data_IF_842509443742
#
_entry.id   IF_842509443742
#
_cell.length_a   1.000
_cell.length_b   1.000
_cell.length_c   1.000
_cell.angle_alpha   90.00
_cell.angle_beta   90.00
_cell.angle_gamma   90.00
#
_symmetry.space_group_name_H-M   'P 1'
#
loop_
_entity.id
_entity.type
_entity.pdbx_description
1 polymer ?
#
# COMPACT_ATOMS: atom_id res chain seq x y z
N UNK A 1 -11.29 -2.79 -2.63
CA UNK A 1 -9.97 -2.67 -2.20
C UNK A 1 -9.72 -2.53 -0.85
N UNK A 2 -9.58 -3.22 0.28
CA UNK A 2 -9.83 -2.74 1.39
C UNK A 2 -8.59 -1.92 2.03
N UNK A 3 -8.51 -1.18 2.47
CA UNK A 3 -7.62 -0.08 3.34
C UNK A 3 -8.22 -0.38 4.59
N UNK A 4 -7.29 -1.06 5.44
CA UNK A 4 -7.07 -0.99 6.86
C UNK A 4 -6.96 0.42 7.22
N UNK A 5 -7.48 1.24 8.17
CA UNK A 5 -7.70 2.61 8.12
C UNK A 5 -8.06 3.67 7.50
N UNK A 6 -8.28 4.84 8.35
CA UNK A 6 -8.60 6.03 7.73
C UNK A 6 -7.07 7.01 7.71
N UNK A 7 -6.92 6.69 6.00
CA UNK A 7 -5.35 7.26 5.55
C UNK A 7 -5.89 8.80 5.22
N UNK A 8 -5.10 9.67 5.43
CA UNK A 8 -5.46 10.80 5.51
C UNK A 8 -5.08 11.16 3.56
N UNK A 9 -3.85 10.15 2.95
CA UNK A 9 -3.15 10.61 1.63
C UNK A 9 -4.46 10.35 0.71
N UNK A 10 -5.79 9.14 1.63
CA UNK A 10 -7.38 8.93 0.65
C UNK A 10 -8.10 10.20 0.59
N UNK A 11 -7.93 11.43 1.03
CA UNK A 11 -7.68 12.45 0.65
C UNK A 11 -7.39 13.42 -0.69
N UNK A 12 -6.16 12.78 -1.10
CA UNK A 12 -5.33 13.31 -2.01
C UNK A 12 -5.97 12.54 -3.24
N UNK A 13 -5.83 13.64 -4.27
CA UNK A 13 -6.55 13.17 -5.95
C UNK A 13 -5.87 12.15 -6.45
N UNK A 14 -4.45 11.90 -5.74
CA UNK A 14 -3.49 10.99 -6.69
C UNK A 14 -3.04 10.97 -5.33
N UNK A 15 -2.41 9.30 -5.01
CA UNK A 15 -2.06 8.49 -3.93
C UNK A 15 -1.92 7.70 -4.10
N UNK A 16 -0.54 6.97 -3.41
CA UNK A 16 -0.13 5.62 -3.55
C UNK A 16 -0.03 4.22 -2.84
N UNK A 17 0.11 2.91 -2.97
CA UNK A 17 -0.16 2.14 -1.98
C UNK A 17 0.60 0.57 -2.20
N UNK A 18 1.65 0.30 -1.35
CA UNK A 18 2.14 -1.18 -1.31
C UNK A 18 1.03 -2.18 -1.06
N UNK A 19 1.19 -3.18 -1.48
CA UNK A 19 0.70 -4.36 -1.17
C UNK A 19 1.79 -5.73 -1.44
N UNK A 20 1.72 -6.72 -0.68
CA UNK A 20 2.37 -7.66 -0.56
C UNK A 20 1.77 -8.53 -1.97
N UNK A 21 2.65 -8.84 -2.35
CA UNK A 21 2.88 -9.61 -3.54
C UNK A 21 2.30 -11.34 -3.09
N UNK A 22 0.98 -11.40 -3.50
CA UNK A 22 0.41 -13.34 -3.04
C UNK A 22 0.31 -14.14 -4.73
N UNK A 23 1.20 -14.11 -5.60
CA UNK A 23 0.63 -14.65 -6.67
C UNK A 23 1.03 -13.72 -8.00
N UNK A 24 -0.45 -13.62 -8.89
CA UNK A 24 -0.30 -12.49 -9.71
C UNK A 24 -0.77 -10.98 -9.14
N UNK A 25 -0.58 -10.16 -10.06
CA UNK A 25 -0.84 -9.04 -10.06
C UNK A 25 -2.58 -8.90 -9.98
N UNK A 26 -2.96 -8.08 -8.96
CA UNK A 26 -3.95 -7.84 -8.27
C UNK A 26 -4.86 -6.76 -9.00
N UNK A 27 -4.41 -6.19 -9.60
CA UNK A 27 -4.51 -5.00 -10.64
C UNK A 27 -4.43 -4.27 -11.55
N UNK A 28 -4.60 -4.30 -12.71
CA UNK A 28 -3.73 -4.02 -14.18
C UNK A 28 -3.88 -2.34 -13.97
N UNK A 29 -2.93 -1.63 -14.27
CA UNK A 29 -3.06 -0.49 -14.78
C UNK A 29 -4.22 0.03 -15.92
N UNK A 30 -4.89 1.28 -15.33
CA UNK A 30 -6.09 1.55 -16.50
C UNK A 30 -7.17 0.87 -15.74
N UNK A 31 -7.28 0.16 -14.76
CA UNK A 31 -8.75 -0.63 -14.05
C UNK A 31 -9.22 0.17 -13.00
N UNK A 32 -10.32 0.67 -12.90
CA UNK A 32 -11.38 1.19 -11.68
C UNK A 32 -11.87 0.16 -11.23
N UNK A 33 -10.72 0.31 -9.96
CA UNK A 33 -11.17 0.22 -8.53
C UNK A 33 -11.45 0.57 -7.32
N UNK A 34 -12.70 -0.05 -6.51
CA UNK A 34 -13.05 0.41 -5.46
C UNK A 34 -12.64 0.39 -4.26
N UNK A 35 -12.11 1.73 -3.51
CA UNK A 35 -11.46 1.61 -2.68
C UNK A 35 -12.63 2.00 -1.12
N UNK A 36 -12.08 0.97 -0.27
CA UNK A 36 -13.07 0.80 1.18
C UNK A 36 -12.59 0.75 1.99
N UNK A 37 -12.61 2.03 3.10
CA UNK A 37 -12.39 2.14 4.49
C UNK A 37 -12.59 2.29 5.12
N UNK A 38 -12.76 2.60 6.88
CA UNK A 38 -13.96 2.64 7.39
C UNK A 38 -14.64 3.73 7.93
N UNK A 39 -13.74 4.94 6.75
CA UNK A 39 -15.03 5.87 7.03
C UNK A 39 -14.86 6.39 5.51
N UNK A 40 -14.35 5.86 4.18
CA UNK A 40 -14.09 6.65 2.75
C UNK A 40 -14.09 5.29 2.10
N UNK A 41 -15.10 5.48 1.18
CA UNK A 41 -15.53 4.36 -0.08
C UNK A 41 -15.60 5.66 -1.18
N UNK A 42 -14.94 4.90 -2.66
CA UNK A 42 -15.39 5.97 -3.38
C UNK A 42 -14.01 5.36 -4.75
N UNK A 43 -14.25 5.15 -6.00
CA UNK A 43 -13.68 4.79 -7.21
C UNK A 43 -12.75 5.22 -7.51
N UNK A 44 -11.50 4.66 -8.00
CA UNK A 44 -9.98 4.84 -8.35
C UNK A 44 -9.38 4.32 -9.87
N UNK A 45 -9.23 5.03 -10.29
CA UNK A 45 -8.18 4.32 -11.58
C UNK A 45 -7.09 4.41 -11.01
N UNK A 46 -6.63 2.88 -11.18
CA UNK A 46 -5.15 2.38 -11.24
C UNK A 46 -4.11 3.21 -12.53
N UNK A 47 -3.57 4.23 -12.12
CA UNK A 47 -2.22 5.02 -13.10
C UNK A 47 -1.07 4.14 -13.65
N UNK A 48 -0.74 3.40 -12.40
CA UNK A 48 0.92 2.73 -12.22
C UNK A 48 0.46 1.68 -12.00
N UNK A 49 1.19 0.42 -12.02
CA UNK A 49 1.88 0.00 -11.30
C UNK A 49 3.17 -0.82 -11.07
N UNK A 50 4.10 -1.42 -10.18
CA UNK A 50 4.83 -1.97 -10.13
C UNK A 50 5.68 -3.12 -9.22
N UNK A 51 6.64 -4.20 -9.78
CA UNK A 51 6.85 -5.20 -8.79
C UNK A 51 7.63 -4.75 -8.55
N UNK A 52 8.75 -4.75 -7.01
CA UNK A 52 9.71 -4.75 -6.40
C UNK A 52 9.84 -5.54 -5.38
N UNK A 53 11.08 -5.30 -4.92
CA UNK A 53 11.42 -6.15 -3.32
C UNK A 53 11.45 -5.00 -2.42
N UNK A 54 10.75 -5.75 -1.19
CA UNK A 54 10.69 -4.89 0.09
C UNK A 54 12.16 -4.11 0.24
N UNK A 55 12.90 -4.73 0.10
CA UNK A 55 14.47 -4.15 0.74
C UNK A 55 14.75 -2.79 0.01
N UNK A 56 14.02 -2.94 -1.33
CA UNK A 56 14.26 -1.94 -2.62
C UNK A 56 13.13 -0.39 -2.28
N UNK A 57 12.06 -0.51 -1.41
CA UNK A 57 11.05 0.36 -1.00
C UNK A 57 11.97 1.51 -0.28
N UNK A 58 11.82 3.24 -0.75
CA UNK A 58 12.19 4.10 0.00
C UNK A 58 11.55 4.07 1.66
N UNK A 59 12.67 4.55 2.52
CA UNK A 59 12.14 4.68 4.05
C UNK A 59 10.98 5.65 4.30
N UNK A 60 10.81 6.68 3.12
CA UNK A 60 10.08 7.54 3.14
C UNK A 60 8.81 7.38 2.85
N UNK A 61 8.88 6.28 1.67
CA UNK A 61 7.76 5.90 0.84
C UNK A 61 7.21 4.95 1.93
N UNK A 62 7.53 4.01 2.57
CA UNK A 62 7.09 3.27 4.00
C UNK A 62 6.24 4.10 4.66
N UNK A 63 7.00 4.97 5.54
CA UNK A 63 6.09 6.11 6.15
C UNK A 63 5.10 6.57 5.76
N UNK A 64 4.90 7.20 4.67
CA UNK A 64 3.70 7.76 4.07
C UNK A 64 2.66 6.55 3.33
N UNK A 65 3.08 5.26 2.99
CA UNK A 65 2.25 4.13 2.93
C UNK A 65 1.51 3.87 4.30
N UNK A 66 2.02 3.76 5.26
CA UNK A 66 2.13 3.21 6.72
C UNK A 66 2.13 4.20 7.84
N UNK A 67 1.94 5.36 7.52
CA UNK A 67 1.82 6.59 8.25
C UNK A 67 2.84 6.29 9.49
N UNK A 68 4.38 6.21 8.88
CA UNK A 68 4.98 5.86 9.57
C UNK A 68 5.05 7.28 10.78
N UNK A 69 5.91 7.26 12.03
CA UNK A 69 5.99 7.80 13.47
C UNK A 69 6.95 8.45 13.19
N UNK A 70 7.91 9.63 13.61
CA UNK A 70 9.16 9.78 14.00
C UNK A 70 10.24 8.83 15.03
N UNK A 71 11.16 7.98 14.68
CA UNK A 71 11.81 7.19 15.32
C UNK A 71 11.38 5.57 15.04
N UNK A 72 10.18 5.32 14.21
CA UNK A 72 10.02 4.15 13.37
C UNK A 72 10.96 3.30 12.63
N UNK A 73 11.50 2.83 13.07
CA UNK A 73 12.11 1.31 11.89
C UNK A 73 11.53 1.25 10.95
N UNK A 74 12.97 0.65 10.24
CA UNK A 74 11.89 -0.63 8.81
C UNK A 74 11.19 -1.63 9.13
N UNK A 75 11.44 -2.46 10.30
CA UNK A 75 10.83 -3.11 10.63
C UNK A 75 9.59 -3.03 11.61
N UNK A 76 9.37 -1.97 11.94
CA UNK A 76 8.23 -1.71 12.31
C UNK A 76 7.26 -1.19 11.46
N UNK A 77 7.79 -0.65 10.36
CA UNK A 77 6.75 -0.53 8.86
C UNK A 77 6.27 -1.78 8.59
N UNK A 78 7.08 -2.51 8.41
CA UNK A 78 7.22 -4.06 8.41
C UNK A 78 5.46 -5.02 8.87
N UNK A 79 5.78 -4.96 10.10
CA UNK A 79 4.85 -5.32 11.20
C UNK A 79 3.81 -4.41 10.89
N UNK A 80 3.72 -3.05 10.56
CA UNK A 80 2.40 -2.73 9.89
C UNK A 80 1.92 -2.94 9.10
N UNK A 81 2.46 -3.47 8.03
CA UNK A 81 2.01 -4.09 6.36
C UNK A 81 1.59 -5.08 6.52
N UNK A 82 2.44 -5.95 7.67
CA UNK A 82 1.83 -7.21 7.82
C UNK A 82 0.41 -7.77 8.42
N UNK A 83 0.21 -6.77 9.58
CA UNK A 83 -1.01 -6.65 10.34
C UNK A 83 -2.40 -6.11 8.97
N UNK A 84 -1.91 -5.08 7.97
CA UNK A 84 -3.35 -4.66 7.10
C UNK A 84 -3.37 -6.08 6.17
N UNK A 85 -2.02 -6.54 6.14
CA UNK A 85 -2.62 -7.71 5.59
C UNK A 85 -2.93 -9.20 5.89
N UNK A 86 -3.27 -9.30 7.23
CA UNK A 86 -3.89 -10.56 8.38
C UNK A 86 -2.56 -11.67 8.19
N UNK A 87 -1.34 -10.99 7.86
CA UNK A 87 -0.26 -11.78 7.99
C UNK A 87 0.15 -12.30 9.50
N UNK A 88 0.36 -13.62 9.75
CA UNK A 88 1.00 -14.10 10.92
C UNK A 88 2.36 -13.43 11.07
N UNK A 89 3.25 -13.05 9.71
CA UNK A 89 4.30 -12.81 9.89
C UNK A 89 4.92 -11.37 8.94
N UNK A 90 5.22 -10.77 9.35
CA UNK A 90 5.77 -9.67 8.67
C UNK A 90 6.66 -10.04 7.45
N UNK A 91 6.15 -9.10 6.54
CA UNK A 91 7.15 -9.32 5.09
C UNK A 91 8.81 -8.76 5.31
N UNK A 92 9.85 -9.78 4.80
CA UNK A 92 11.16 -9.73 5.07
C UNK A 92 11.71 -8.99 3.84
N UNK A 93 12.77 -8.65 3.41
CA UNK A 93 13.43 -7.86 2.64
C UNK A 93 13.87 -8.39 1.10
N UNK A 94 13.59 -9.79 1.50
CA UNK A 94 13.72 -10.88 -0.13
C UNK A 94 12.10 -10.75 -0.99
N UNK A 95 11.33 -10.24 0.41
CA UNK A 95 9.70 -10.34 -0.50
C UNK A 95 9.69 -9.53 -1.36
N UNK A 96 8.46 -10.12 -2.26
CA UNK A 96 7.83 -8.87 -3.64
C UNK A 96 6.92 -8.24 -3.62
N UNK A 97 6.99 -7.01 -3.19
CA UNK A 97 5.32 -5.63 -3.41
C UNK A 97 4.98 -5.32 -4.71
N UNK A 98 3.85 -4.78 -5.06
CA UNK A 98 3.80 -4.16 -5.93
C UNK A 98 3.12 -2.58 -5.22
N UNK A 99 3.91 -1.88 -5.80
CA UNK A 99 3.33 -0.70 -5.82
C UNK A 99 2.30 0.36 -6.50
N UNK A 100 1.15 0.51 -6.37
CA UNK A 100 0.24 1.13 -7.01
C UNK A 100 -0.11 2.73 -6.82
N UNK A 101 0.15 3.05 -8.10
CA UNK A 101 -0.22 4.98 -7.87
C UNK A 101 -2.08 4.83 -8.71
N UNK A 102 -2.52 5.90 -7.90
CA UNK A 102 -3.97 5.45 -8.04
C UNK A 102 -4.49 6.86 -8.15
N UNK A 103 -5.85 7.05 -9.28
CA UNK A 103 -6.13 8.32 -8.90
C UNK A 103 -8.18 8.42 -8.55
N UNK A 104 -8.47 9.11 -7.12
CA UNK A 104 -9.18 8.92 -6.81
C UNK A 104 -10.79 9.57 -7.90
N UNK A 105 -11.92 8.76 -8.51
CA UNK A 105 -12.50 9.39 -9.66
C UNK A 105 -13.25 10.59 -8.51
#
# INVERSE_FOLDING_TARGET
>A
MDFSQDWKKLDDRVFATIRIQKGEMKFSPDENVEIVSPRKKFNANVLYSCTTKMKDIPMTFLQYDLEGKKGETRRDLYNKLAKRYARNDPPEDKDTVIIYLLERL
#
